data_IF_424118004118
#
_entry.id   IF_424118004118
#
_cell.length_a   1.000
_cell.length_b   1.000
_cell.length_c   1.000
_cell.angle_alpha   90.00
_cell.angle_beta   90.00
_cell.angle_gamma   90.00
#
_symmetry.space_group_name_H-M   'P 1'
#
loop_
_entity.id
_entity.type
_entity.pdbx_description
1 polymer ?
#
# COMPACT_ATOMS: atom_id res chain seq x y z
N UNK A 1 -27.33 27.08 -0.03
CA UNK A 1 -26.34 27.17 0.68
C UNK A 1 -25.38 25.55 0.96
N UNK A 2 -25.53 25.05 -0.37
CA UNK A 2 -25.09 23.86 -0.04
C UNK A 2 -23.83 23.51 -0.55
N UNK A 3 -23.38 24.11 -1.90
CA UNK A 3 -21.92 23.62 -2.25
C UNK A 3 -20.63 23.77 -1.34
N UNK A 4 -21.07 24.41 -0.12
CA UNK A 4 -19.96 24.34 0.64
C UNK A 4 -19.25 22.80 1.35
N UNK A 5 -20.53 22.33 1.35
CA UNK A 5 -19.82 20.70 2.07
C UNK A 5 -19.79 19.46 1.22
N UNK A 6 -20.01 20.17 -0.20
CA UNK A 6 -19.54 19.18 -0.94
C UNK A 6 -18.37 19.07 -1.41
N UNK A 7 -17.13 20.22 -1.63
CA UNK A 7 -16.32 20.90 -1.76
C UNK A 7 -15.15 20.47 -0.12
N UNK A 8 -15.80 20.12 0.78
CA UNK A 8 -15.12 19.62 1.49
C UNK A 8 -15.13 18.09 1.87
N UNK A 9 -16.23 17.22 1.23
CA UNK A 9 -16.17 16.06 1.61
C UNK A 9 -15.29 15.28 -0.14
N UNK A 10 -15.36 16.11 -1.01
CA UNK A 10 -14.21 15.66 -2.14
C UNK A 10 -12.44 15.56 -1.84
N UNK A 11 -12.74 16.91 -0.97
CA UNK A 11 -10.88 16.72 -0.58
C UNK A 11 -10.18 15.52 0.37
N UNK A 12 -10.95 15.02 1.36
CA UNK A 12 -10.50 13.91 2.04
C UNK A 12 -10.64 12.71 1.09
N UNK A 13 -11.74 12.57 0.27
CA UNK A 13 -11.98 11.40 -0.68
C UNK A 13 -10.56 11.70 -1.68
N UNK A 14 -10.01 12.89 -2.57
CA UNK A 14 -8.79 12.56 -2.89
C UNK A 14 -7.66 12.10 -2.05
N UNK A 15 -7.64 12.38 -0.96
CA UNK A 15 -6.52 12.27 -0.34
C UNK A 15 -6.39 10.53 0.10
N UNK A 16 -7.92 10.10 -0.06
CA UNK A 16 -7.64 8.52 -0.02
C UNK A 16 -7.36 7.63 -1.32
N UNK A 17 -7.75 8.06 -1.87
CA UNK A 17 -7.49 7.97 -3.51
C UNK A 17 -6.18 7.94 -3.29
N UNK A 18 -5.50 9.26 -3.45
CA UNK A 18 -4.07 9.13 -3.33
C UNK A 18 -3.06 8.13 -2.95
N UNK A 19 -3.76 8.49 -1.38
CA UNK A 19 -3.15 7.34 -0.54
C UNK A 19 -3.24 5.78 -1.12
N UNK A 20 -4.27 5.10 -1.92
CA UNK A 20 -4.81 4.38 -2.16
C UNK A 20 -3.26 3.98 -3.19
N UNK A 21 -3.24 4.94 -4.19
CA UNK A 21 -2.61 4.48 -5.52
C UNK A 21 -0.93 4.51 -4.72
N UNK A 22 -0.32 5.31 -3.87
CA UNK A 22 0.77 5.20 -3.61
C UNK A 22 1.13 4.09 -2.51
N UNK A 23 0.28 3.62 -2.04
CA UNK A 23 0.21 2.18 -1.23
C UNK A 23 0.51 1.41 -2.18
N UNK A 24 -0.57 1.09 -3.34
CA UNK A 24 0.06 0.34 -4.79
C UNK A 24 0.81 0.51 -5.49
N UNK A 25 1.48 1.62 -6.04
CA UNK A 25 2.56 1.80 -6.08
C UNK A 25 3.54 1.02 -5.27
N UNK A 26 3.96 1.27 -3.91
CA UNK A 26 5.12 0.77 -2.77
C UNK A 26 5.02 -0.61 -3.14
N UNK A 27 4.16 -1.15 -2.95
CA UNK A 27 3.55 -2.67 -3.66
C UNK A 27 4.32 -3.23 -4.41
N UNK A 28 4.29 -2.53 -5.67
CA UNK A 28 4.56 -2.78 -6.88
C UNK A 28 6.24 -2.25 -6.71
N UNK A 29 6.64 -1.23 -6.39
CA UNK A 29 8.18 -1.59 -6.27
C UNK A 29 9.27 -2.62 -5.31
N UNK A 30 8.32 -2.66 -3.99
CA UNK A 30 8.32 -3.73 -3.21
C UNK A 30 8.61 -5.14 -4.03
N UNK A 31 7.65 -5.43 -4.43
CA UNK A 31 7.88 -6.56 -5.61
C UNK A 31 8.70 -7.32 -6.75
N UNK A 32 8.92 -5.97 -7.46
CA UNK A 32 9.88 -5.62 -8.69
C UNK A 32 11.02 -5.84 -7.76
N UNK A 33 11.39 -5.23 -6.90
CA UNK A 33 12.83 -5.21 -5.96
C UNK A 33 13.06 -6.59 -6.01
N UNK A 34 11.97 -7.17 -5.09
CA UNK A 34 11.95 -8.95 -4.56
C UNK A 34 12.38 -10.05 -5.50
N UNK A 35 11.30 -9.61 -6.56
CA UNK A 35 11.17 -10.43 -8.08
C UNK A 35 12.61 -10.58 -8.36
N UNK A 36 13.23 -8.97 -8.24
CA UNK A 36 15.05 -9.32 -9.20
C UNK A 36 15.60 -9.61 -7.97
N UNK A 37 15.81 -9.46 -7.07
CA UNK A 37 16.62 -10.02 -5.77
C UNK A 37 16.32 -11.75 -5.87
N UNK A 38 15.00 -12.42 -5.58
CA UNK A 38 14.39 -13.39 -5.72
C UNK A 38 15.41 -14.15 -7.29
N UNK A 39 15.42 -13.58 -8.21
CA UNK A 39 15.60 -14.09 -9.76
C UNK A 39 17.29 -14.48 -9.41
N UNK A 40 17.78 -12.96 -8.77
CA UNK A 40 19.37 -12.55 -8.81
C UNK A 40 19.72 -13.90 -7.71
N UNK A 41 19.43 -14.03 -6.72
CA UNK A 41 20.00 -14.76 -5.51
C UNK A 41 19.23 -16.39 -5.58
N UNK A 42 18.75 -16.28 -6.83
CA UNK A 42 17.90 -17.86 -7.14
C UNK A 42 17.09 -18.45 -5.87
N UNK A 43 16.87 -17.42 -5.42
CA UNK A 43 15.71 -18.29 -3.70
C UNK A 43 14.63 -18.50 -4.51
N UNK A 44 13.72 -19.25 -3.55
CA UNK A 44 12.75 -19.88 -3.78
C UNK A 44 11.51 -18.50 -4.18
N UNK A 45 10.53 -18.90 -5.17
CA UNK A 45 9.64 -17.49 -5.62
C UNK A 45 8.54 -17.76 -3.80
N UNK A 46 8.50 -18.21 -3.01
CA UNK A 46 7.56 -18.18 -2.03
C UNK A 46 8.23 -16.83 -1.44
N UNK A 47 9.61 -16.53 -0.99
CA UNK A 47 10.08 -15.17 -0.49
C UNK A 47 9.64 -14.08 -0.98
N UNK A 48 8.87 -14.11 -2.51
CA UNK A 48 8.51 -12.80 -2.78
C UNK A 48 7.07 -12.88 -2.30
N UNK A 49 6.61 -14.00 -2.04
CA UNK A 49 5.47 -14.21 -1.48
C UNK A 49 5.14 -13.57 -0.08
N UNK A 50 6.13 -14.33 0.74
CA UNK A 50 5.92 -14.37 2.02
C UNK A 50 6.24 -12.54 2.64
N UNK A 51 7.13 -11.82 2.02
CA UNK A 51 7.46 -10.54 2.14
C UNK A 51 6.54 -9.40 1.52
N UNK A 52 5.95 -9.96 0.68
CA UNK A 52 4.47 -9.27 0.16
C UNK A 52 2.86 -9.30 1.69
N UNK A 53 2.91 -10.66 1.91
CA UNK A 53 2.25 -11.02 2.70
C UNK A 53 2.45 -10.27 4.24
N UNK A 54 4.12 -9.88 4.66
CA UNK A 54 4.46 -9.25 5.65
C UNK A 54 4.43 -8.27 5.56
N UNK A 55 4.24 -7.29 4.44
CA UNK A 55 3.97 -5.97 4.53
C UNK A 55 2.68 -5.80 4.31
N UNK A 56 1.87 -6.34 3.75
CA UNK A 56 0.52 -6.09 3.93
C UNK A 56 -0.26 -6.42 5.22
N UNK A 57 0.14 -7.61 6.30
CA UNK A 57 -0.09 -7.35 7.75
C UNK A 57 0.50 -6.76 8.02
N UNK A 58 1.89 -5.72 8.24
CA UNK A 58 2.98 -4.72 8.87
C UNK A 58 1.60 -3.83 9.01
N UNK A 59 1.41 -3.32 7.41
CA UNK A 59 0.69 -1.61 7.08
C UNK A 59 -0.67 -2.61 7.71
N UNK A 60 -1.71 -3.77 7.33
CA UNK A 60 -3.04 -3.51 8.47
C UNK A 60 -2.70 -3.03 9.45
N UNK A 61 -2.18 -3.48 9.94
CA UNK A 61 -1.58 -3.28 12.18
C UNK A 61 -1.16 -2.04 11.71
N UNK A 62 -0.44 -1.26 10.83
CA UNK A 62 -0.20 0.21 11.11
C UNK A 62 -1.42 1.22 11.02
N UNK A 63 -2.22 0.67 9.82
CA UNK A 63 -3.56 1.25 10.13
C UNK A 63 -4.21 0.83 11.60
N UNK A 64 -4.45 0.17 11.28
CA UNK A 64 -5.39 -0.59 12.73
C UNK A 64 -5.05 0.13 14.10
N UNK A 65 -3.57 0.17 14.39
CA UNK A 65 -3.54 0.88 15.62
C UNK A 65 -3.33 2.22 15.44
N UNK A 66 -3.18 3.40 14.19
CA UNK A 66 -3.23 4.35 13.89
C UNK A 66 -5.15 4.80 13.89
N UNK A 67 -5.78 3.95 13.60
CA UNK A 67 -7.38 4.49 13.97
C UNK A 67 -7.69 3.88 15.60
N UNK A 68 -7.63 3.66 16.76
CA UNK A 68 -7.72 3.34 17.48
C UNK A 68 -7.36 4.50 18.78
#
# INVERSE_FOLDING_TARGET
MEQHDINSLEQPLFFLVLQFIAFILIICIVYGILYNVVLNLNLPKWTAHMVATAFSLGIAYQTFINFI
#
